data_IF_479570011902
#
_entry.id   IF_479570011902
#
_cell.length_a   1.000
_cell.length_b   1.000
_cell.length_c   1.000
_cell.angle_alpha   90.00
_cell.angle_beta   90.00
_cell.angle_gamma   90.00
#
_symmetry.space_group_name_H-M   'P 1'
#
loop_
_entity.id
_entity.type
_entity.pdbx_description
1 polymer ?
#
# COMPACT_ATOMS: atom_id res chain seq x y z
N UNK A 1 17.92 7.12 17.39
CA UNK A 1 16.55 7.53 17.76
C UNK A 1 15.73 6.24 16.61
N UNK A 2 15.22 5.44 17.32
CA UNK A 2 15.04 4.13 16.79
C UNK A 2 13.37 4.88 15.98
N UNK A 3 13.24 4.79 14.81
CA UNK A 3 12.39 5.31 13.93
C UNK A 3 11.09 3.62 14.46
N UNK A 4 10.06 4.36 15.11
CA UNK A 4 8.96 3.43 15.56
C UNK A 4 8.57 2.22 14.52
N UNK A 5 8.26 1.14 15.41
CA UNK A 5 7.86 0.04 14.33
C UNK A 5 6.22 0.62 13.60
N UNK A 6 6.79 0.87 12.39
CA UNK A 6 5.78 1.14 11.33
C UNK A 6 5.13 -0.25 11.25
N UNK A 7 3.98 -0.67 11.26
CA UNK A 7 3.70 -1.87 10.14
C UNK A 7 3.34 -1.57 9.31
N UNK A 8 3.54 -2.82 8.33
CA UNK A 8 3.54 -2.88 6.99
C UNK A 8 2.04 -2.60 6.52
N UNK A 9 1.02 -2.76 7.60
CA UNK A 9 -0.54 -1.97 7.34
C UNK A 9 -0.48 -0.33 6.63
N UNK A 10 0.21 -0.05 7.82
CA UNK A 10 0.80 1.83 7.91
C UNK A 10 1.65 2.44 7.17
N UNK A 11 2.31 1.46 6.43
CA UNK A 11 2.97 1.75 5.20
C UNK A 11 2.02 1.89 3.97
N UNK A 12 1.28 0.92 4.04
CA UNK A 12 0.31 0.91 2.90
C UNK A 12 -1.10 1.80 2.86
N UNK A 13 -1.13 2.51 4.42
CA UNK A 13 -1.92 3.48 4.03
C UNK A 13 -0.78 4.77 3.81
N UNK A 14 0.26 5.43 3.89
CA UNK A 14 1.07 6.05 3.88
C UNK A 14 1.15 5.95 2.73
N UNK A 15 1.31 4.67 1.77
CA UNK A 15 1.52 4.88 0.47
C UNK A 15 0.36 5.44 -0.45
N UNK A 16 -1.01 4.93 0.14
CA UNK A 16 -2.04 5.03 -0.59
C UNK A 16 -2.01 7.62 -0.20
N UNK A 17 -1.53 7.49 0.63
CA UNK A 17 -1.98 9.21 0.62
C UNK A 17 -0.81 9.98 -0.18
N UNK A 18 0.44 9.00 -0.30
CA UNK A 18 1.39 9.70 -1.19
C UNK A 18 0.74 9.56 -2.85
N UNK A 19 -0.23 7.99 -2.98
CA UNK A 19 -0.20 7.88 -4.83
C UNK A 19 -1.42 9.24 -4.87
N UNK A 20 -2.33 9.36 -3.80
CA UNK A 20 -3.42 10.48 -3.90
C UNK A 20 -2.95 11.64 -3.98
N UNK A 21 -1.83 11.93 -3.11
CA UNK A 21 -0.81 13.60 -3.66
C UNK A 21 -0.14 13.94 -4.74
N UNK A 22 -0.04 12.59 -5.47
CA UNK A 22 0.70 12.35 -6.63
C UNK A 22 -0.16 12.72 -7.39
N UNK A 23 -0.92 12.36 -7.61
CA UNK A 23 -2.46 12.54 -8.58
C UNK A 23 -3.06 13.93 -8.61
N UNK A 24 -3.11 15.10 -7.26
CA UNK A 24 -3.66 15.87 -6.97
C UNK A 24 -2.32 17.09 -7.82
N UNK A 25 -1.07 16.81 -7.24
CA UNK A 25 0.42 17.45 -7.78
C UNK A 25 0.28 17.59 -9.20
N UNK A 26 -0.11 16.64 -9.91
CA UNK A 26 0.63 15.91 -11.46
C UNK A 26 -0.62 16.30 -12.19
N UNK A 27 -1.72 16.23 -11.92
CA UNK A 27 -3.20 16.06 -12.72
C UNK A 27 -2.98 14.85 -12.89
N UNK A 28 -2.30 13.83 -13.32
CA UNK A 28 -2.66 12.09 -13.79
C UNK A 28 -3.59 11.52 -12.98
N UNK A 29 -3.87 10.37 -13.87
CA UNK A 29 -5.01 9.34 -13.43
C UNK A 29 -3.95 8.45 -12.54
N UNK A 30 -4.77 8.29 -11.29
CA UNK A 30 -3.53 7.78 -10.30
C UNK A 30 -4.22 6.15 -9.93
N UNK A 31 -5.83 6.06 -10.57
CA UNK A 31 -6.53 4.89 -10.02
C UNK A 31 -6.17 3.82 -9.90
N UNK A 32 -4.97 3.22 -11.06
CA UNK A 32 -4.42 2.33 -10.78
C UNK A 32 -3.83 1.62 -9.50
N UNK A 33 -3.06 2.65 -9.24
CA UNK A 33 -1.97 2.70 -7.99
C UNK A 33 -2.83 2.59 -6.67
N UNK A 34 -3.90 3.82 -6.63
CA UNK A 34 -4.79 3.58 -5.34
C UNK A 34 -5.63 2.06 -5.22
N UNK A 35 -6.13 1.14 -6.42
CA UNK A 35 -6.67 0.31 -6.53
C UNK A 35 -5.85 -1.08 -6.39
N UNK A 36 -3.90 -0.67 -6.61
CA UNK A 36 -3.08 -2.09 -5.97
C UNK A 36 -3.11 -1.56 -4.47
N UNK A 37 -2.76 -0.27 -3.96
CA UNK A 37 -2.94 0.05 -2.73
C UNK A 37 -3.98 -0.93 -1.63
N UNK A 38 -5.45 -0.36 -2.23
CA UNK A 38 -6.45 -0.76 -1.71
C UNK A 38 -6.46 -2.45 -1.72
N UNK A 39 -6.11 -2.95 -2.65
CA UNK A 39 -5.84 -4.80 -2.67
C UNK A 39 -5.05 -5.06 -1.56
N UNK A 40 -4.11 -4.52 -1.76
CA UNK A 40 -2.76 -4.67 -0.26
C UNK A 40 -3.47 -4.62 1.00
N UNK A 41 -4.08 -3.28 1.28
CA UNK A 41 -4.81 -3.57 2.61
C UNK A 41 -5.88 -4.68 2.66
N UNK A 42 -6.65 -4.91 2.05
CA UNK A 42 -7.61 -6.12 2.29
C UNK A 42 -7.00 -7.43 2.57
N UNK A 43 -5.66 -7.47 1.05
CA UNK A 43 -5.05 -8.80 1.93
C UNK A 43 -4.39 -9.08 3.02
N UNK A 44 -4.17 -7.78 3.68
CA UNK A 44 -3.63 -7.78 5.33
C UNK A 44 -4.63 -7.97 5.78
N UNK A 45 -5.63 -7.52 5.97
CA UNK A 45 -7.49 -7.67 6.72
C UNK A 45 -7.74 -9.12 6.41
N UNK A 46 -8.03 -9.40 5.56
CA UNK A 46 -7.92 -10.98 5.05
C UNK A 46 -7.17 -12.21 5.65
N UNK A 47 -6.08 -11.99 6.11
CA UNK A 47 -4.52 -13.08 6.64
C UNK A 47 -3.38 -12.99 6.90
N UNK A 48 -3.37 -11.68 5.72
CA UNK A 48 -1.90 -11.11 5.63
C UNK A 48 -1.44 -10.47 6.89
N UNK A 49 -0.59 -10.78 7.23
CA UNK A 49 0.58 -10.04 8.54
C UNK A 49 0.42 -8.69 8.02
N UNK A 50 -0.20 -7.99 9.31
CA UNK A 50 -0.52 -6.67 9.36
C UNK A 50 1.15 -6.00 9.45
N UNK A 51 2.32 -6.33 10.27
CA UNK A 51 3.26 -5.83 10.68
C UNK A 51 4.57 -6.04 9.88
N UNK A 52 4.43 -6.91 8.87
CA UNK A 52 5.57 -7.69 8.21
C UNK A 52 5.46 -7.55 6.77
N UNK A 53 3.76 -7.74 6.04
CA UNK A 53 3.29 -8.17 5.10
C UNK A 53 3.13 -9.63 4.15
N UNK A 54 3.48 -10.31 5.21
CA UNK A 54 3.39 -11.66 4.64
C UNK A 54 1.74 -12.23 4.13
N UNK A 55 1.86 -12.38 2.84
CA UNK A 55 0.80 -13.06 2.57
C UNK A 55 0.05 -11.98 1.66
N UNK A 56 0.80 -11.05 1.65
CA UNK A 56 0.09 -9.61 0.60
C UNK A 56 1.17 -9.44 -0.81
N UNK A 57 0.58 -10.13 -1.44
CA UNK A 57 0.98 -9.55 -3.04
C UNK A 57 1.32 -8.55 -4.22
N UNK A 58 1.93 -8.37 -4.96
CA UNK A 58 1.62 -7.24 -5.48
C UNK A 58 0.75 -7.49 -6.98
N UNK A 59 -0.02 -6.30 -7.72
CA UNK A 59 -0.59 -6.57 -8.77
C UNK A 59 0.66 -6.76 -9.68
N UNK A 60 1.13 -7.91 -9.86
CA UNK A 60 1.92 -8.18 -11.41
C UNK A 60 2.49 -9.72 -10.70
N UNK A 61 2.31 -10.48 -11.23
CA UNK A 61 3.02 -12.07 -11.23
C UNK A 61 4.32 -11.21 -11.58
N UNK A 62 5.52 -10.68 -11.31
CA UNK A 62 6.60 -11.89 -11.96
C UNK A 62 6.96 -13.39 -11.99
N UNK A 63 6.08 -13.38 -13.23
CA UNK A 63 6.80 -14.56 -14.06
C UNK A 63 6.75 -13.98 -15.06
#
# INVERSE_FOLDING_TARGET
MVKEDTTFLAELFKKKASVLQTGDTTGKNVSSGILEVDRQIQQCLKGGNLRIGKGVTKSGKED
#
